data_IF_991338702913
#
_entry.id   IF_991338702913
#
_cell.length_a   1.000
_cell.length_b   1.000
_cell.length_c   1.000
_cell.angle_alpha   90.00
_cell.angle_beta   90.00
_cell.angle_gamma   90.00
#
_symmetry.space_group_name_H-M   'P 1'
#
loop_
_entity.id
_entity.type
_entity.pdbx_description
1 polymer ?
#
# COMPACT_ATOMS: atom_id res chain seq x y z
N UNK A 1 9.91 54.15 -68.24
CA UNK A 1 10.39 52.61 -68.44
C UNK A 1 10.91 52.05 -66.84
N UNK A 2 11.62 52.93 -65.98
CA UNK A 2 12.12 51.91 -64.76
C UNK A 2 11.23 52.18 -63.43
N UNK A 3 9.74 53.15 -63.40
CA UNK A 3 8.98 53.11 -62.99
C UNK A 3 8.30 51.81 -62.78
N UNK A 4 7.99 50.64 -63.89
CA UNK A 4 7.14 49.77 -64.10
C UNK A 4 8.18 48.83 -62.97
N UNK A 5 9.53 48.80 -63.54
CA UNK A 5 9.91 47.47 -62.77
C UNK A 5 10.08 47.18 -61.17
N UNK A 6 9.93 48.45 -61.10
CA UNK A 6 10.43 48.45 -59.42
C UNK A 6 8.90 47.80 -58.69
N UNK A 7 7.71 48.54 -59.25
CA UNK A 7 6.24 47.63 -58.88
C UNK A 7 6.32 46.42 -58.85
N UNK A 8 6.86 45.85 -60.26
CA UNK A 8 6.81 44.02 -60.02
C UNK A 8 7.67 43.09 -59.26
N UNK A 9 8.46 44.43 -59.03
CA UNK A 9 9.52 43.61 -58.16
C UNK A 9 9.26 43.28 -56.27
N UNK A 10 8.84 44.44 -56.21
CA UNK A 10 7.59 44.88 -54.94
C UNK A 10 6.73 43.82 -54.73
N UNK A 11 5.82 43.70 -55.89
CA UNK A 11 4.84 42.63 -55.60
C UNK A 11 5.23 41.12 -55.40
N UNK A 12 6.02 40.93 -56.00
CA UNK A 12 6.89 39.25 -56.27
C UNK A 12 7.29 39.26 -54.50
N UNK A 13 7.99 40.44 -53.98
CA UNK A 13 8.64 40.01 -52.75
C UNK A 13 7.50 40.00 -51.65
N UNK A 14 6.42 40.63 -52.12
CA UNK A 14 5.02 40.77 -51.27
C UNK A 14 4.73 39.28 -51.34
N UNK A 15 4.25 38.63 -52.27
CA UNK A 15 3.98 37.40 -52.53
C UNK A 15 5.13 36.65 -51.74
N UNK A 16 6.36 36.36 -51.98
CA UNK A 16 6.86 35.55 -51.69
C UNK A 16 7.22 36.01 -49.86
N UNK A 17 6.84 36.88 -48.90
CA UNK A 17 6.78 37.19 -47.60
C UNK A 17 5.52 36.53 -47.10
N UNK A 18 4.42 36.50 -47.77
CA UNK A 18 3.05 36.00 -47.21
C UNK A 18 2.77 34.43 -47.51
N UNK A 19 3.95 33.90 -48.66
CA UNK A 19 4.39 32.19 -48.74
C UNK A 19 4.85 31.69 -47.35
N UNK A 20 5.97 32.42 -47.50
CA UNK A 20 6.54 31.92 -46.00
C UNK A 20 5.79 32.03 -44.74
N UNK A 21 5.12 32.95 -44.48
CA UNK A 21 4.25 33.04 -43.64
C UNK A 21 2.98 31.79 -43.08
N UNK A 22 3.04 31.26 -44.31
CA UNK A 22 1.92 30.44 -44.50
C UNK A 22 2.53 28.89 -44.30
N UNK A 23 3.26 28.84 -44.07
CA UNK A 23 4.28 27.68 -44.34
C UNK A 23 4.27 27.49 -42.47
N UNK A 24 4.63 28.24 -41.52
CA UNK A 24 4.88 27.89 -40.10
C UNK A 24 3.82 27.92 -39.43
N UNK A 25 2.74 27.35 -39.98
CA UNK A 25 1.46 26.59 -38.88
C UNK A 25 0.85 25.64 -39.30
N UNK A 26 1.41 25.08 -39.74
CA UNK A 26 1.47 23.45 -39.73
C UNK A 26 2.79 22.44 -38.24
N UNK A 27 2.40 22.95 -37.49
CA UNK A 27 2.50 22.35 -36.48
C UNK A 27 2.00 20.82 -36.52
N UNK A 28 2.83 19.74 -36.96
CA UNK A 28 1.96 18.82 -37.12
C UNK A 28 2.70 18.54 -35.17
N UNK A 29 1.07 18.63 -35.07
CA UNK A 29 1.22 17.84 -33.21
C UNK A 29 1.33 16.38 -33.92
N UNK A 30 2.09 15.35 -34.03
CA UNK A 30 2.44 14.22 -33.91
C UNK A 30 1.25 13.79 -33.29
N UNK A 31 0.31 12.83 -33.24
CA UNK A 31 -0.48 11.97 -32.45
C UNK A 31 1.20 11.20 -31.49
N UNK A 32 1.86 11.85 -31.21
CA UNK A 32 2.56 11.92 -29.78
C UNK A 32 1.85 10.47 -29.26
N UNK A 33 2.13 9.28 -29.43
CA UNK A 33 0.82 8.17 -28.04
C UNK A 33 1.87 8.80 -26.83
N UNK A 34 1.26 9.99 -26.52
CA UNK A 34 1.16 10.05 -24.93
C UNK A 34 0.22 9.11 -23.94
N UNK A 35 0.82 8.35 -23.54
CA UNK A 35 0.88 7.11 -22.83
C UNK A 35 0.16 8.04 -21.71
N UNK A 36 -1.09 8.34 -21.36
CA UNK A 36 -1.61 9.00 -20.51
C UNK A 36 -1.61 7.70 -19.34
N UNK A 37 0.02 8.05 -18.10
CA UNK A 37 -0.17 7.06 -17.26
C UNK A 37 -1.41 7.14 -16.30
N UNK A 38 -1.36 5.53 -16.29
CA UNK A 38 -2.78 5.20 -15.53
C UNK A 38 -2.38 5.78 -14.21
N UNK A 39 -3.29 6.43 -13.64
CA UNK A 39 -3.44 7.35 -12.17
C UNK A 39 -4.36 6.19 -11.99
N UNK A 40 -3.57 5.27 -10.74
CA UNK A 40 -4.39 4.65 -9.73
C UNK A 40 -5.06 5.60 -8.68
N UNK A 41 -6.30 5.31 -9.14
CA UNK A 41 -7.03 6.26 -7.62
C UNK A 41 -7.25 4.57 -6.64
N UNK A 42 -6.51 5.15 -5.06
CA UNK A 42 -6.93 4.70 -3.84
C UNK A 42 -7.70 4.69 -2.75
N UNK A 43 -8.81 3.54 -2.66
CA UNK A 43 -9.11 4.03 -1.13
C UNK A 43 -8.62 3.67 -0.15
N UNK A 44 -7.58 3.32 -0.15
CA UNK A 44 -6.67 3.23 1.12
C UNK A 44 -5.07 3.37 0.38
N UNK A 45 -4.18 3.33 1.04
CA UNK A 45 -2.61 3.67 0.88
C UNK A 45 -1.95 3.61 2.47
N UNK A 46 -1.18 2.65 2.38
CA UNK A 46 0.02 2.75 3.86
C UNK A 46 1.20 1.75 4.07
N UNK A 47 2.27 2.83 3.84
CA UNK A 47 3.30 2.51 3.82
C UNK A 47 4.22 2.22 5.34
N UNK A 48 3.24 2.93 6.18
CA UNK A 48 4.05 3.05 7.64
C UNK A 48 4.85 4.25 7.95
N UNK A 49 5.23 5.00 6.56
CA UNK A 49 6.37 5.88 6.43
C UNK A 49 6.65 7.05 7.39
N UNK A 50 5.24 7.40 8.03
CA UNK A 50 5.31 8.47 9.16
C UNK A 50 5.04 7.80 10.31
N UNK A 51 5.27 5.83 10.47
CA UNK A 51 5.55 5.75 11.98
C UNK A 51 7.08 6.40 12.14
N UNK A 52 7.03 6.37 13.67
CA UNK A 52 8.48 6.28 14.62
C UNK A 52 9.16 5.37 14.59
N UNK A 53 10.31 4.93 14.22
CA UNK A 53 10.57 4.12 14.41
C UNK A 53 12.20 3.99 15.60
N UNK A 54 12.17 2.54 16.19
CA UNK A 54 12.81 2.13 17.20
C UNK A 54 14.36 1.77 16.72
N UNK A 55 15.20 1.66 17.16
CA UNK A 55 16.95 1.20 17.12
C UNK A 55 17.36 0.14 17.95
N UNK A 56 18.04 -1.38 17.38
CA UNK A 56 18.56 -1.93 18.04
C UNK A 56 17.67 -2.65 18.25
N UNK A 57 17.38 -3.05 19.76
CA UNK A 57 16.22 -3.59 20.46
C UNK A 57 15.27 -3.17 21.16
N UNK A 58 14.99 -1.51 20.39
CA UNK A 58 13.87 -1.02 20.75
C UNK A 58 12.63 -0.81 19.78
N UNK A 59 11.33 -1.29 20.64
CA UNK A 59 10.35 -2.01 19.67
C UNK A 59 9.51 -0.15 20.42
N UNK A 60 8.84 0.66 19.30
CA UNK A 60 8.12 1.93 19.01
C UNK A 60 7.19 0.93 18.35
N UNK A 61 5.77 0.53 18.82
CA UNK A 61 4.48 0.53 18.65
C UNK A 61 3.93 1.07 17.65
N UNK A 62 3.35 0.24 16.33
CA UNK A 62 3.02 1.77 15.42
C UNK A 62 1.52 1.99 16.48
N UNK A 63 0.97 3.21 15.89
CA UNK A 63 0.22 4.10 17.07
C UNK A 63 -0.38 5.28 15.88
N UNK A 64 -1.15 4.98 14.58
CA UNK A 64 -1.20 5.58 13.76
C UNK A 64 -2.84 5.77 13.73
N UNK A 65 -3.27 6.92 13.49
CA UNK A 65 -4.38 6.82 13.81
C UNK A 65 -5.65 6.11 12.91
N UNK A 66 -6.55 5.78 13.78
CA UNK A 66 -7.34 5.17 13.17
C UNK A 66 -7.33 3.68 13.53
N UNK A 67 -5.72 3.31 13.69
CA UNK A 67 -5.19 1.51 13.18
C UNK A 67 -5.64 1.27 15.22
N UNK A 68 -5.86 -0.24 15.19
CA UNK A 68 -5.65 -1.17 16.12
C UNK A 68 -4.51 -1.66 15.89
N UNK A 69 -3.40 -1.73 17.06
CA UNK A 69 -2.65 -2.38 17.48
C UNK A 69 -2.62 -3.46 19.02
N UNK A 70 -2.72 -5.01 18.62
CA UNK A 70 -3.30 -5.38 20.07
C UNK A 70 -2.41 -6.88 20.17
N UNK A 71 -2.33 -7.26 21.23
CA UNK A 71 -2.12 -8.59 21.10
C UNK A 71 -2.90 -9.66 22.26
N UNK A 72 -3.59 -10.18 21.75
CA UNK A 72 -4.71 -10.76 22.09
C UNK A 72 -4.22 -12.39 23.03
N UNK A 73 -2.79 -11.96 23.49
CA UNK A 73 -2.15 -13.32 24.17
C UNK A 73 -3.55 -14.11 25.46
N UNK A 74 -2.98 -15.43 25.36
CA UNK A 74 -4.23 -16.08 25.94
C UNK A 74 -3.12 -17.03 27.09
N UNK A 75 -2.10 -16.78 27.31
CA UNK A 75 -1.21 -17.26 27.88
C UNK A 75 -1.08 -16.23 29.04
N UNK A 76 -0.48 -17.22 30.66
CA UNK A 76 -0.42 -16.72 31.95
C UNK A 76 1.59 -16.76 32.08
N UNK A 77 2.11 -15.60 32.55
CA UNK A 77 1.44 -14.08 31.28
C UNK A 77 1.25 -14.31 30.28
N UNK A 78 0.32 -12.56 30.42
CA UNK A 78 0.14 -13.02 28.66
C UNK A 78 0.91 -12.08 28.21
N UNK A 79 1.58 -11.89 26.92
CA UNK A 79 2.13 -11.44 25.75
C UNK A 79 1.87 -10.07 25.40
N UNK A 80 2.91 -8.85 25.89
CA UNK A 80 2.53 -7.60 25.34
C UNK A 80 2.82 -6.90 24.58
N UNK A 81 3.67 -8.05 23.57
CA UNK A 81 4.27 -7.30 22.45
C UNK A 81 2.98 -7.12 21.42
N UNK A 82 3.58 -5.86 20.60
CA UNK A 82 2.73 -4.74 19.56
C UNK A 82 3.74 -4.95 18.29
N UNK A 83 2.88 -5.02 16.77
CA UNK A 83 3.57 -4.66 16.35
C UNK A 83 4.37 -3.05 16.35
N UNK A 84 5.58 -3.20 15.45
CA UNK A 84 6.58 -2.23 15.43
C UNK A 84 6.68 -1.50 14.11
N UNK A 85 7.54 -0.39 14.11
CA UNK A 85 8.07 0.09 12.89
C UNK A 85 8.89 -0.20 13.03
N UNK A 86 9.43 -0.88 11.38
CA UNK A 86 11.20 -0.61 11.45
C UNK A 86 11.46 0.32 10.33
N UNK A 87 12.70 0.45 9.98
CA UNK A 87 13.78 1.10 8.84
C UNK A 87 14.61 0.44 8.41
N UNK A 88 14.85 0.17 6.95
CA UNK A 88 15.82 -0.16 6.62
C UNK A 88 16.05 -0.03 5.42
N UNK A 89 17.16 0.52 4.89
CA UNK A 89 17.36 1.07 3.40
C UNK A 89 16.47 2.09 2.98
N UNK A 90 16.40 2.97 3.79
CA UNK A 90 14.92 4.38 3.62
C UNK A 90 13.83 4.04 3.93
N UNK A 91 13.44 2.56 3.58
CA UNK A 91 11.98 2.41 3.65
C UNK A 91 11.55 1.78 5.40
N UNK A 92 10.80 2.43 5.92
CA UNK A 92 9.97 2.22 6.83
C UNK A 92 8.90 0.65 6.52
N UNK A 93 8.54 -0.05 7.40
CA UNK A 93 7.48 -1.07 7.48
C UNK A 93 7.09 -1.69 8.89
N UNK A 94 5.98 -2.40 8.79
CA UNK A 94 5.30 -2.90 10.28
C UNK A 94 6.40 -4.53 10.25
N UNK A 95 6.89 -4.71 11.37
CA UNK A 95 7.23 -5.92 12.25
C UNK A 95 6.68 -6.23 12.68
N UNK A 96 6.89 -8.03 13.21
CA UNK A 96 6.82 -8.53 14.61
C UNK A 96 7.50 -9.97 14.12
N UNK A 97 7.76 -10.21 15.60
CA UNK A 97 8.69 -11.50 15.61
C UNK A 97 8.52 -12.32 16.96
N UNK A 98 7.75 -13.33 17.11
CA UNK A 98 7.77 -13.94 18.26
C UNK A 98 9.37 -13.83 19.18
N UNK A 99 10.12 -14.29 18.49
CA UNK A 99 11.70 -14.40 18.72
C UNK A 99 12.17 -14.06 20.40
N UNK A 100 11.79 -12.55 20.43
CA UNK A 100 11.73 -11.79 21.50
C UNK A 100 11.09 -11.68 22.54
N UNK A 101 10.13 -12.93 22.36
CA UNK A 101 8.68 -12.75 23.68
C UNK A 101 8.85 -13.69 24.68
N UNK A 102 9.03 -13.43 26.07
CA UNK A 102 8.81 -14.18 27.02
C UNK A 102 8.44 -15.89 26.84
N UNK A 103 9.76 -16.34 27.25
CA UNK A 103 9.13 -17.76 26.97
C UNK A 103 8.19 -18.25 28.04
N UNK A 104 7.29 -19.36 27.49
CA UNK A 104 5.99 -19.24 27.99
C UNK A 104 4.79 -18.80 27.56
N UNK A 105 4.77 -17.56 26.99
CA UNK A 105 4.42 -16.77 26.33
C UNK A 105 3.71 -17.18 25.38
N UNK A 106 2.23 -16.69 24.51
CA UNK A 106 1.93 -17.05 23.36
C UNK A 106 1.66 -15.18 22.34
N UNK A 107 1.81 -15.36 21.29
CA UNK A 107 1.47 -13.88 20.98
C UNK A 107 0.15 -14.42 19.63
N UNK A 108 -0.79 -13.43 19.68
CA UNK A 108 -1.81 -13.22 18.96
C UNK A 108 -2.07 -11.75 18.20
N UNK A 109 -0.95 -11.30 17.66
CA UNK A 109 -0.58 -10.37 17.14
C UNK A 109 -1.76 -9.12 16.71
N UNK A 110 -2.67 -8.45 16.68
CA UNK A 110 -3.46 -7.89 15.63
C UNK A 110 -2.72 -6.72 15.21
N UNK A 111 -2.93 -6.37 13.96
CA UNK A 111 -2.48 -4.81 12.97
C UNK A 111 -4.22 -4.60 12.27
N UNK A 112 -4.93 -3.62 12.86
CA UNK A 112 -5.93 -3.57 12.27
C UNK A 112 -6.40 -2.29 11.52
N UNK A 113 -6.34 -1.99 10.47
CA UNK A 113 -6.38 -0.62 9.51
C UNK A 113 -7.55 -0.08 10.13
N UNK A 114 -7.31 1.27 9.74
CA UNK A 114 -9.19 2.35 10.11
C UNK A 114 -10.02 1.68 9.29
N UNK A 115 -11.58 2.76 9.20
CA UNK A 115 -12.81 2.14 8.81
C UNK A 115 -12.02 2.89 7.21
N UNK A 116 -12.49 1.89 6.37
CA UNK A 116 -12.34 2.20 4.90
C UNK A 116 -13.97 2.02 4.38
N UNK A 117 -14.09 3.47 3.52
CA UNK A 117 -15.35 3.34 3.13
C UNK A 117 -15.46 3.08 1.56
N UNK A 118 -16.12 1.68 1.36
CA UNK A 118 -16.31 0.99 0.26
C UNK A 118 -17.76 1.56 -0.61
N UNK A 119 -18.74 2.20 -0.37
CA UNK A 119 -19.93 2.11 -1.00
C UNK A 119 -19.81 2.98 -1.84
N UNK A 120 -18.98 3.93 -2.27
CA UNK A 120 -19.03 4.77 -3.79
C UNK A 120 -17.93 4.04 -4.42
N UNK A 121 -17.34 3.00 -4.70
CA UNK A 121 -16.15 2.70 -5.36
C UNK A 121 -16.51 1.14 -5.98
N UNK A 122 -16.19 0.97 -6.83
CA UNK A 122 -16.25 -0.81 -7.70
C UNK A 122 -15.11 -0.89 -7.55
N UNK A 123 -15.01 -2.51 -7.91
CA UNK A 123 -13.75 -2.97 -8.55
C UNK A 123 -12.62 -2.54 -7.73
N UNK A 124 -12.86 -2.90 -6.42
CA UNK A 124 -11.57 -2.59 -5.52
C UNK A 124 -10.79 -3.67 -5.25
N UNK A 125 -9.08 -3.93 -5.07
CA UNK A 125 -8.32 -4.82 -4.94
C UNK A 125 -7.64 -4.40 -4.40
N UNK A 126 -7.46 -5.20 -2.88
CA UNK A 126 -6.15 -5.07 -2.02
C UNK A 126 -4.80 -5.84 -2.53
N UNK A 127 -3.85 -4.81 -2.16
CA UNK A 127 -2.46 -5.81 -2.37
C UNK A 127 -1.56 -5.26 -1.25
N UNK A 128 -0.91 -6.09 -0.69
CA UNK A 128 0.26 -5.53 0.59
C UNK A 128 1.48 -6.32 -0.03
N UNK A 129 2.48 -5.86 0.68
CA UNK A 129 4.02 -6.93 0.66
C UNK A 129 4.45 -7.06 2.23
N UNK A 130 4.69 -8.54 2.23
CA UNK A 130 5.20 -9.53 3.10
C UNK A 130 6.68 -9.67 2.79
N UNK A 131 7.36 -9.97 3.79
CA UNK A 131 8.58 -10.45 3.87
C UNK A 131 8.83 -11.31 4.96
N UNK A 132 9.81 -12.47 5.01
CA UNK A 132 9.68 -13.17 6.18
C UNK A 132 11.29 -13.37 6.59
N UNK A 133 11.74 -13.20 7.84
CA UNK A 133 13.12 -13.42 8.17
C UNK A 133 13.35 -14.44 9.17
N UNK A 134 14.58 -15.41 9.09
CA UNK A 134 14.76 -16.57 9.99
C UNK A 134 12.92 -17.17 10.07
N UNK A 135 13.00 -17.69 8.99
CA UNK A 135 11.61 -18.41 9.06
C UNK A 135 11.43 -19.70 9.32
N UNK A 136 11.18 -20.30 10.24
CA UNK A 136 10.71 -21.69 10.85
C UNK A 136 8.77 -21.53 10.96
N UNK A 137 8.61 -20.89 10.05
CA UNK A 137 6.69 -21.43 9.41
C UNK A 137 6.30 -19.91 9.23
N UNK A 138 5.35 -19.87 8.71
CA UNK A 138 4.30 -18.79 8.40
C UNK A 138 3.72 -18.26 9.43
N UNK A 139 2.98 -17.19 10.14
CA UNK A 139 2.51 -16.43 11.26
C UNK A 139 1.63 -16.43 10.96
N UNK A 140 1.19 -15.42 10.00
CA UNK A 140 0.54 -14.24 9.38
C UNK A 140 -0.31 -14.70 8.84
N UNK A 141 -1.96 -14.87 9.41
CA UNK A 141 -3.40 -14.73 8.09
C UNK A 141 -3.70 -12.92 8.03
N UNK A 142 -4.10 -13.07 6.84
CA UNK A 142 -4.88 -11.64 6.90
C UNK A 142 -6.27 -11.88 6.54
N UNK A 143 -7.39 -11.30 7.01
CA UNK A 143 -8.73 -11.10 7.39
C UNK A 143 -9.39 -9.57 6.79
N UNK A 144 -10.64 -9.69 6.61
CA UNK A 144 -11.46 -8.68 6.00
C UNK A 144 -12.73 -8.48 6.90
N UNK A 145 -13.52 -7.55 7.79
CA UNK A 145 -14.44 -7.80 8.89
C UNK A 145 -15.26 -6.21 8.08
N UNK A 146 -16.33 -6.08 8.04
CA UNK A 146 -17.13 -5.02 7.81
C UNK A 146 -18.35 -4.84 8.94
N UNK A 147 -17.90 -5.38 10.30
CA UNK A 147 -18.75 -5.31 11.47
C UNK A 147 -17.90 -4.97 12.77
N UNK A 148 -16.64 -5.04 12.61
CA UNK A 148 -15.82 -4.79 13.36
C UNK A 148 -16.14 -3.20 14.05
N UNK A 149 -15.70 -2.65 15.08
CA UNK A 149 -16.11 -1.48 16.34
C UNK A 149 -15.13 -0.87 16.03
N UNK A 150 -13.93 -0.98 16.08
CA UNK A 150 -12.68 -0.57 16.30
C UNK A 150 -12.00 -0.66 17.67
N UNK A 151 -12.47 -1.56 18.86
CA UNK A 151 -12.21 -1.60 19.76
C UNK A 151 -11.63 -3.25 20.04
N UNK A 152 -10.38 -3.07 21.09
CA UNK A 152 -10.04 -4.28 21.29
C UNK A 152 -11.08 -5.13 21.89
N UNK A 153 -11.96 -4.68 22.47
CA UNK A 153 -13.34 -5.71 23.02
C UNK A 153 -13.76 -6.52 21.33
N UNK A 154 -14.18 -5.81 20.45
CA UNK A 154 -14.75 -5.99 19.45
C UNK A 154 -13.80 -7.18 18.34
N UNK A 155 -12.64 -6.99 18.61
CA UNK A 155 -12.05 -7.96 18.05
C UNK A 155 -12.44 -9.69 18.21
N UNK A 156 -13.08 -10.03 19.24
CA UNK A 156 -13.73 -11.29 19.66
C UNK A 156 -15.03 -11.48 19.18
N UNK A 157 -15.54 -10.56 18.95
CA UNK A 157 -17.26 -10.36 18.18
C UNK A 157 -17.21 -9.80 16.77
N UNK A 158 -16.65 -9.51 15.90
CA UNK A 158 -16.57 -9.43 15.00
C UNK A 158 -16.41 -10.66 13.79
N UNK A 159 -16.78 -10.78 12.60
CA UNK A 159 -17.03 -11.59 11.64
C UNK A 159 -15.40 -11.16 10.64
N UNK A 160 -14.68 -12.19 11.10
CA UNK A 160 -13.32 -12.32 10.09
C UNK A 160 -13.53 -13.25 9.41
N UNK A 161 -13.27 -12.61 7.83
CA UNK A 161 -13.28 -13.17 6.80
C UNK A 161 -12.10 -13.53 6.44
N UNK A 162 -11.37 -14.82 6.18
CA UNK A 162 -10.00 -15.01 6.31
C UNK A 162 -9.67 -14.42 4.19
N UNK A 163 -8.56 -13.87 4.00
CA UNK A 163 -8.06 -13.58 2.89
C UNK A 163 -7.07 -14.36 2.30
N UNK A 164 -6.83 -14.98 1.13
CA UNK A 164 -5.96 -15.88 0.52
C UNK A 164 -4.98 -14.57 -0.29
N UNK A 165 -4.28 -15.07 -0.33
CA UNK A 165 -2.97 -14.04 -0.54
C UNK A 165 -1.18 -15.14 -0.98
N UNK A 166 -0.49 -14.81 -1.63
CA UNK A 166 0.52 -15.51 -1.52
C UNK A 166 1.58 -15.14 -0.43
N UNK A 167 2.13 -15.65 0.03
CA UNK A 167 2.86 -15.88 0.97
C UNK A 167 4.41 -15.92 0.29
N UNK A 168 5.40 -15.20 1.16
CA UNK A 168 7.25 -15.25 0.81
C UNK A 168 7.22 -17.16 0.98
N UNK A 169 7.99 -17.50 -0.03
CA UNK A 169 8.68 -18.59 0.02
C UNK A 169 10.42 -19.07 0.51
N UNK A 170 10.73 -17.70 0.32
CA UNK A 170 12.14 -17.40 0.96
C UNK A 170 12.28 -16.09 1.81
N UNK A 171 13.18 -16.47 2.46
CA UNK A 171 13.72 -15.24 3.40
C UNK A 171 14.15 -13.82 3.05
N UNK A 172 14.17 -12.87 3.48
CA UNK A 172 14.80 -11.20 2.85
C UNK A 172 14.36 -10.61 1.50
N UNK A 173 13.21 -11.29 1.10
CA UNK A 173 12.71 -11.00 -0.26
C UNK A 173 11.20 -10.36 0.27
N UNK A 174 10.87 -9.32 -0.23
CA UNK A 174 9.31 -8.52 -0.31
C UNK A 174 8.57 -9.18 -1.13
N UNK A 175 7.47 -9.76 -0.94
CA UNK A 175 6.59 -10.57 -1.93
C UNK A 175 5.54 -9.81 -1.84
N UNK A 176 4.60 -9.52 -2.96
CA UNK A 176 3.36 -9.13 -3.24
C UNK A 176 2.57 -9.99 -2.74
N UNK A 177 1.24 -9.98 -2.02
CA UNK A 177 0.29 -10.57 -1.58
C UNK A 177 -0.59 -11.27 -2.96
N UNK A 178 -0.51 -10.79 -4.27
CA UNK A 178 -1.13 -10.40 -5.74
C UNK A 178 -2.38 -9.31 -5.06
N UNK A 179 -3.22 -9.53 -6.13
CA UNK A 179 -4.27 -8.69 -6.11
C UNK A 179 -5.43 -9.69 -5.30
N UNK A 180 -6.21 -8.88 -4.60
CA UNK A 180 -7.21 -9.61 -3.51
C UNK A 180 -8.65 -8.78 -3.75
N UNK A 181 -9.75 -9.89 -4.38
CA UNK A 181 -10.78 -9.27 -4.93
C UNK A 181 -11.72 -8.72 -3.91
N UNK A 182 -12.08 -7.68 -3.54
CA UNK A 182 -12.82 -6.76 -2.29
C UNK A 182 -14.53 -6.16 -2.68
N UNK A 183 -14.42 -6.80 -4.34
CA UNK A 183 -15.80 -6.07 -4.73
C UNK A 183 -17.12 -6.81 -4.57
N UNK A 184 -17.20 -7.64 -3.37
CA UNK A 184 -18.31 -8.30 -2.25
C UNK A 184 -18.58 -7.59 -1.10
N UNK A 185 -17.64 -6.30 -0.74
CA UNK A 185 -17.24 -6.16 0.44
C UNK A 185 -17.54 -4.51 0.52
N UNK A 186 -19.13 -4.20 0.16
CA UNK A 186 -19.78 -2.71 -0.03
C UNK A 186 -20.17 -2.41 1.66
N UNK A 187 -19.24 -1.18 2.06
CA UNK A 187 -19.79 -0.83 3.33
C UNK A 187 -18.14 -0.07 3.69
N UNK A 188 -19.19 1.18 4.77
CA UNK A 188 -18.68 2.19 4.89
C UNK A 188 -17.51 1.87 6.05
N UNK A 189 -17.94 0.49 6.41
CA UNK A 189 -16.75 -0.04 7.61
C UNK A 189 -16.59 -1.39 7.19
N UNK A 190 -15.12 -1.27 6.45
CA UNK A 190 -14.33 -2.32 6.14
C UNK A 190 -13.42 -2.01 7.01
N UNK A 191 -12.57 -3.19 7.20
CA UNK A 191 -11.53 -3.38 7.81
C UNK A 191 -10.55 -4.62 7.49
N UNK A 192 -9.60 -3.89 7.33
CA UNK A 192 -8.23 -5.00 7.15
C UNK A 192 -7.83 -5.49 8.24
N UNK A 193 -6.97 -6.85 8.51
CA UNK A 193 -6.52 -6.99 9.33
C UNK A 193 -5.66 -8.21 9.42
N UNK A 194 -4.19 -8.05 9.79
CA UNK A 194 -3.31 -8.58 9.93
C UNK A 194 -3.17 -9.16 11.00
N UNK A 195 -3.04 -10.57 11.25
CA UNK A 195 -2.64 -11.25 12.75
C UNK A 195 -1.33 -12.48 12.57
N UNK A 196 -0.82 -12.27 13.35
CA UNK A 196 0.46 -12.91 13.33
C UNK A 196 -0.06 -13.65 14.95
N UNK A 197 0.46 -15.14 14.35
CA UNK A 197 0.37 -15.81 15.68
C UNK A 197 1.15 -16.64 15.99
N UNK A 198 2.33 -16.98 16.83
CA UNK A 198 3.54 -17.71 17.20
C UNK A 198 3.74 -17.84 18.61
N UNK A 199 5.08 -17.56 18.91
CA UNK A 199 5.93 -18.03 20.06
C UNK A 199 6.79 -18.16 20.44
N UNK A 200 7.86 -17.86 21.88
CA UNK A 200 9.38 -17.89 21.69
C UNK A 200 10.06 -19.89 21.41
N UNK A 201 8.85 -20.65 21.90
CA UNK A 201 9.14 -21.52 21.53
C UNK A 201 8.52 -22.58 20.47
N UNK A 202 7.83 -21.92 19.32
CA UNK A 202 6.99 -22.24 18.52
C UNK A 202 7.69 -21.56 17.06
N UNK A 203 6.72 -20.93 16.59
CA UNK A 203 6.83 -19.80 15.16
C UNK A 203 7.47 -18.95 15.76
N UNK A 204 8.86 -18.50 15.63
CA UNK A 204 9.21 -17.02 16.16
C UNK A 204 9.95 -16.10 14.41
N UNK A 205 9.24 -16.96 13.61
CA UNK A 205 9.29 -15.76 12.27
C UNK A 205 9.18 -14.63 12.34
N UNK A 206 10.45 -13.80 11.85
CA UNK A 206 10.44 -12.02 11.76
C UNK A 206 9.30 -11.82 10.48
N UNK A 207 8.47 -11.20 10.86
CA UNK A 207 7.38 -10.83 9.32
C UNK A 207 7.59 -9.25 9.22
N UNK A 208 7.83 -8.77 8.70
CA UNK A 208 7.34 -7.67 7.86
C UNK A 208 6.36 -7.25 6.75
N UNK A 209 5.89 -6.34 7.28
CA UNK A 209 4.52 -5.92 6.32
C UNK A 209 4.68 -4.62 6.00
N UNK A 210 4.06 -4.33 4.62
CA UNK A 210 4.44 -2.54 3.79
C UNK A 210 3.55 -2.89 2.72
N UNK A 211 3.08 -1.73 1.91
CA UNK A 211 2.67 -1.23 0.73
C UNK A 211 1.02 -1.82 0.99
N UNK A 212 0.61 -1.65 2.04
CA UNK A 212 -1.19 -1.85 1.71
C UNK A 212 -1.63 -0.66 1.31
N UNK A 213 -2.53 -1.49 -0.08
CA UNK A 213 -3.17 -0.65 -0.88
C UNK A 213 -4.15 -1.06 -0.97
N UNK A 214 -5.23 -0.57 -1.21
CA UNK A 214 -7.05 -0.79 -2.02
C UNK A 214 -7.34 0.81 -2.98
N UNK A 215 -6.92 -0.44 -3.96
CA UNK A 215 -7.07 0.62 -5.82
C UNK A 215 -8.71 0.46 -5.78
N UNK A 216 -8.98 1.20 -6.63
CA UNK A 216 -10.33 1.52 -6.91
C UNK A 216 -10.35 1.83 -8.37
N UNK A 217 -11.26 1.48 -9.02
CA UNK A 217 -11.96 2.32 -10.28
C UNK A 217 -12.73 2.99 -10.75
#
# INVERSE_FOLDING_TARGET
>A
VLKKYTMKINFLKTIFLLALSTSALTSCVGDDDYVIPTVFSYAFNEGFESSPTGSGSVEVPIALEGWVNYNGSTSTPASTRLWHARTFDSNIYAEFSSFYSVSGTNDVAWLITPAIDLTATTGETLAFNTKTRFANGYPLTAFISTDYDGTTAGIATATWTPLTFTAPTANDVFVSSGNIDLSSYESDNVRIAFKYTGSKTGVTTTLQLDNIKITKN
#
